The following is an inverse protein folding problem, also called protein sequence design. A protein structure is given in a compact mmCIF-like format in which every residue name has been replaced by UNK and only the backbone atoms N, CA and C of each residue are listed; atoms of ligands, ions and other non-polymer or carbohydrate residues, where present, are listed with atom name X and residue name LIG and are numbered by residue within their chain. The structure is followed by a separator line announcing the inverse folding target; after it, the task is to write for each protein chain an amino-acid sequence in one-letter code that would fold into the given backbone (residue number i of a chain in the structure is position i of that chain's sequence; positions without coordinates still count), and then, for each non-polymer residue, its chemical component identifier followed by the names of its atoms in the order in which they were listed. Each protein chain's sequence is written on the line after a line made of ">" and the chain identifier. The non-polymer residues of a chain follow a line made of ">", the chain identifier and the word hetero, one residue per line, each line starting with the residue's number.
data_IF_271194025971
#
_entry.id   IF_271194025971
#
_cell.length_a   1.000
_cell.length_b   1.000
_cell.length_c   1.000
_cell.angle_alpha   90.00
_cell.angle_beta   90.00
_cell.angle_gamma   90.00
#
_symmetry.space_group_name_H-M   'P 1'
#
loop_
_entity.id
_entity.type
_entity.pdbx_description
1 polymer ?
#
# COMPACT_ATOMS: atom_id res chain seq x y z
N UNK A 1 28.14 1.31 0.80
CA UNK A 1 27.87 1.36 -0.76
C UNK A 1 26.48 0.23 -0.71
N UNK A 2 25.10 0.21 -1.26
CA UNK A 2 24.31 -0.73 -1.17
C UNK A 2 24.69 -1.28 -2.03
N UNK A 3 24.83 -2.88 -2.24
CA UNK A 3 25.02 -3.72 -3.02
C UNK A 3 23.60 -3.47 -4.05
N UNK A 4 23.93 -3.81 -5.56
CA UNK A 4 22.96 -3.92 -6.29
C UNK A 4 21.91 -5.06 -6.27
N UNK A 5 20.57 -5.08 -6.13
CA UNK A 5 19.44 -6.20 -5.94
C UNK A 5 19.73 -7.34 -6.59
N UNK A 6 20.11 -8.33 -6.48
CA UNK A 6 19.81 -9.42 -7.22
C UNK A 6 18.75 -9.68 -7.93
N UNK A 7 18.74 -9.70 -9.17
CA UNK A 7 17.08 -9.38 -10.12
C UNK A 7 16.96 -11.15 -9.74
N UNK A 8 15.94 -11.47 -9.49
CA UNK A 8 15.32 -12.32 -9.20
C UNK A 8 14.89 -13.06 -10.50
N UNK A 9 15.10 -14.24 -10.77
CA UNK A 9 14.14 -15.01 -11.60
C UNK A 9 12.75 -14.91 -11.28
N UNK A 10 11.97 -14.74 -12.29
CA UNK A 10 10.64 -14.48 -12.59
C UNK A 10 9.68 -15.73 -10.92
N UNK A 11 10.69 -16.60 -10.68
CA UNK A 11 9.50 -17.61 -10.33
C UNK A 11 9.96 -17.48 -9.11
N UNK A 12 10.45 -16.42 -8.03
CA UNK A 12 10.86 -16.19 -6.53
C UNK A 12 9.40 -15.08 -6.07
N UNK A 13 8.67 -14.64 -6.76
CA UNK A 13 7.97 -13.44 -6.98
C UNK A 13 6.52 -13.90 -7.95
N UNK A 14 5.62 -14.69 -7.47
CA UNK A 14 4.41 -15.86 -8.17
C UNK A 14 3.62 -14.61 -8.56
N UNK A 15 3.34 -14.38 -10.00
CA UNK A 15 2.18 -13.85 -11.01
C UNK A 15 1.38 -14.82 -10.70
N UNK A 16 0.00 -14.32 -10.21
CA UNK A 16 -0.91 -15.08 -9.96
C UNK A 16 -2.69 -14.66 -11.09
N UNK A 17 -3.25 -15.68 -11.97
CA UNK A 17 -3.93 -14.64 -12.52
C UNK A 17 -5.16 -14.97 -11.57
N UNK A 18 -5.87 -13.65 -11.00
CA UNK A 18 -7.23 -13.58 -10.46
C UNK A 18 -8.36 -13.11 -11.55
N UNK A 19 -8.29 -13.67 -12.63
CA UNK A 19 -9.87 -13.47 -13.89
C UNK A 19 -10.78 -14.71 -13.04
N UNK A 20 -10.27 -16.06 -12.40
CA UNK A 20 -11.11 -17.32 -12.22
C UNK A 20 -12.01 -16.71 -10.83
N UNK A 21 -11.12 -15.75 -9.99
CA UNK A 21 -12.10 -15.03 -9.02
C UNK A 21 -12.72 -13.86 -9.07
N UNK A 22 -12.52 -13.49 -10.32
CA UNK A 22 -13.12 -12.21 -10.48
C UNK A 22 -14.69 -12.88 -11.18
N UNK A 23 -14.03 -13.80 -11.67
CA UNK A 23 -15.82 -14.41 -12.62
C UNK A 23 -16.65 -15.08 -11.66
N UNK A 24 -15.95 -15.67 -10.70
CA UNK A 24 -16.66 -16.55 -9.48
C UNK A 24 -16.48 -17.99 -10.08
N UNK A 25 -15.81 -17.87 -11.29
CA UNK A 25 -15.77 -19.47 -11.61
C UNK A 25 -14.88 -20.60 -10.50
N UNK A 26 -14.72 -21.93 -11.06
CA UNK A 26 -13.65 -22.55 -10.30
C UNK A 26 -12.44 -21.75 -10.29
N UNK A 27 -11.91 -21.78 -9.00
CA UNK A 27 -10.66 -20.54 -8.15
C UNK A 27 -10.32 -21.19 -7.79
N UNK A 28 -10.57 -22.49 -7.26
CA UNK A 28 -9.30 -23.54 -6.42
C UNK A 28 -8.07 -23.33 -6.59
N UNK A 29 -7.83 -23.57 -7.94
CA UNK A 29 -6.22 -23.37 -8.48
C UNK A 29 -5.73 -21.63 -8.20
N UNK A 30 -6.34 -21.42 -8.26
CA UNK A 30 -6.23 -19.63 -7.76
C UNK A 30 -5.85 -19.29 -6.34
N UNK A 31 -7.29 -19.50 -5.60
CA UNK A 31 -7.01 -19.94 -4.37
C UNK A 31 -5.54 -20.70 -3.79
N UNK A 32 -4.96 -21.99 -4.41
CA UNK A 32 -4.21 -22.46 -3.35
C UNK A 32 -2.38 -21.79 -3.74
N UNK A 33 -2.70 -20.84 -5.32
CA UNK A 33 -1.99 -20.13 -5.42
C UNK A 33 -1.56 -18.85 -4.65
N UNK A 34 -2.55 -18.24 -4.34
CA UNK A 34 -2.80 -16.94 -3.41
C UNK A 34 -2.27 -17.58 -1.70
N UNK A 35 -2.77 -18.79 -1.20
CA UNK A 35 -2.45 -19.69 0.09
C UNK A 35 -0.82 -19.31 -0.08
N UNK A 36 -0.43 -20.32 -0.80
CA UNK A 36 1.12 -20.51 -1.02
C UNK A 36 1.93 -19.53 -1.25
N UNK A 37 1.51 -18.05 -2.16
CA UNK A 37 1.87 -16.90 -2.29
C UNK A 37 2.31 -16.17 -1.02
N UNK A 38 0.76 -15.69 -0.35
CA UNK A 38 1.17 -14.98 0.78
C UNK A 38 1.91 -16.05 2.43
N UNK A 39 1.86 -17.35 2.17
CA UNK A 39 2.56 -17.63 3.03
C UNK A 39 4.05 -17.74 2.92
N UNK A 40 4.24 -18.24 2.14
CA UNK A 40 5.71 -18.48 1.85
C UNK A 40 6.58 -16.85 1.06
N UNK A 41 6.06 -16.38 0.35
CA UNK A 41 6.94 -14.61 -0.01
C UNK A 41 6.55 -13.51 0.98
N UNK A 42 4.93 -13.55 0.93
CA UNK A 42 3.59 -12.56 1.46
C UNK A 42 4.10 -11.21 0.13
N UNK A 43 4.63 -11.36 -0.87
CA UNK A 43 4.57 -10.51 -2.03
C UNK A 43 4.21 -11.47 -3.55
N UNK A 44 3.23 -11.00 -3.83
CA UNK A 44 3.11 -11.24 -5.52
C UNK A 44 2.44 -10.42 -6.54
N UNK A 45 2.62 -10.86 -8.19
CA UNK A 45 1.67 -10.13 -8.81
C UNK A 45 0.50 -10.78 -9.10
N UNK A 46 -0.42 -9.90 -9.39
CA UNK A 46 -1.89 -10.57 -9.92
C UNK A 46 -1.95 -9.65 -10.90
N UNK A 47 -2.47 -10.63 -12.11
CA UNK A 47 -3.12 -10.24 -13.76
C UNK A 47 -4.55 -10.47 -13.75
N UNK A 48 -5.02 -10.18 -14.91
CA UNK A 48 -6.61 -9.90 -15.46
C UNK A 48 -7.28 -9.45 -14.24
N UNK A 49 -6.51 -8.44 -13.59
CA UNK A 49 -7.73 -7.13 -12.45
C UNK A 49 -8.76 -6.69 -12.99
N UNK A 50 -8.68 -6.28 -14.27
CA UNK A 50 -9.90 -5.65 -15.28
C UNK A 50 -9.88 -3.99 -15.04
N UNK A 51 -8.41 -3.34 -14.44
CA UNK A 51 -8.54 -1.87 -13.82
C UNK A 51 -8.35 -2.08 -15.26
N UNK A 52 -8.57 -0.81 -15.97
CA UNK A 52 -8.53 0.01 -17.04
C UNK A 52 -6.81 0.22 -17.38
N UNK A 53 -5.16 0.07 -18.22
CA UNK A 53 -4.71 0.81 -17.77
C UNK A 53 -4.50 2.14 -18.26
N UNK A 54 -5.90 2.58 -19.12
CA UNK A 54 -5.81 4.23 -19.55
C UNK A 54 -6.28 5.07 -18.29
N UNK A 55 -7.20 4.58 -17.25
CA UNK A 55 -7.37 4.79 -16.19
C UNK A 55 -6.09 5.19 -15.09
N UNK A 56 -5.09 4.16 -14.97
CA UNK A 56 -3.57 4.10 -14.67
C UNK A 56 -2.85 5.22 -15.19
N UNK A 57 -2.78 5.32 -15.98
CA UNK A 57 -2.02 6.35 -16.87
C UNK A 57 -2.98 8.24 -16.91
N UNK A 58 -4.12 8.06 -16.88
CA UNK A 58 -4.60 9.42 -16.39
C UNK A 58 -4.73 9.56 -14.73
N UNK A 59 -4.49 8.74 -13.92
CA UNK A 59 -4.18 9.15 -12.45
C UNK A 59 -2.66 9.71 -12.97
N UNK A 60 -1.92 9.13 -13.34
CA UNK A 60 -0.44 9.19 -13.48
C UNK A 60 -0.25 10.91 -14.23
N UNK A 61 -0.79 11.10 -15.32
CA UNK A 61 -0.82 12.44 -15.62
C UNK A 61 -1.14 13.39 -14.98
N UNK A 62 -2.59 13.40 -14.24
CA UNK A 62 -2.77 14.41 -13.06
C UNK A 62 -1.95 14.65 -12.15
N UNK A 63 -1.27 13.23 -11.69
CA UNK A 63 -0.05 13.62 -10.88
C UNK A 63 0.89 14.38 -10.76
N UNK A 64 1.12 14.07 -12.17
CA UNK A 64 2.39 14.65 -12.60
C UNK A 64 2.49 16.34 -12.77
N UNK A 65 0.88 16.63 -12.99
CA UNK A 65 0.50 18.38 -13.38
C UNK A 65 0.85 18.48 -12.07
N UNK A 66 0.29 17.85 -11.12
CA UNK A 66 0.06 18.44 -9.40
C UNK A 66 1.43 18.89 -8.79
N UNK A 67 2.12 17.64 -8.66
CA UNK A 67 3.65 17.42 -8.33
C UNK A 67 4.47 18.57 -8.93
N UNK A 68 4.52 18.67 -9.91
CA UNK A 68 4.76 20.14 -10.60
C UNK A 68 4.61 21.31 -10.21
N UNK A 69 3.39 21.66 -9.59
CA UNK A 69 3.05 22.78 -9.36
C UNK A 69 4.06 23.66 -7.84
N UNK A 70 3.59 24.89 -7.58
CA UNK A 70 4.91 25.53 -7.17
C UNK A 70 4.54 24.89 -5.74
N UNK A 71 6.13 24.84 -4.65
CA UNK A 71 5.67 24.17 -2.94
C UNK A 71 4.84 24.78 -2.51
N UNK A 72 4.36 26.25 -2.56
CA UNK A 72 3.50 26.92 -1.89
C UNK A 72 2.29 26.14 -2.28
N UNK A 73 1.64 25.91 -3.54
CA UNK A 73 0.62 25.77 -3.78
C UNK A 73 0.10 23.95 -3.42
N UNK A 74 1.23 23.33 -3.30
CA UNK A 74 1.23 22.15 -3.03
C UNK A 74 1.15 22.40 -1.22
N UNK A 75 1.55 22.58 -0.41
CA UNK A 75 1.70 22.93 0.92
C UNK A 75 0.45 23.68 1.64
N UNK A 76 -0.35 24.22 0.88
CA UNK A 76 -1.86 24.46 0.88
C UNK A 76 -3.09 23.38 0.90
N UNK A 77 -2.06 22.08 0.72
CA UNK A 77 -2.87 20.89 0.94
C UNK A 77 -2.15 20.28 1.86
N UNK A 78 -1.39 20.76 2.40
CA UNK A 78 -0.63 19.82 3.36
C UNK A 78 -1.47 18.70 4.09
N UNK A 79 -0.60 17.45 4.31
CA UNK A 79 -1.29 16.46 5.09
C UNK A 79 -2.01 16.30 6.64
N UNK A 80 -3.01 15.89 6.78
CA UNK A 80 -4.23 16.31 7.48
C UNK A 80 -3.85 14.88 9.02
N UNK A 81 -4.62 14.94 9.89
CA UNK A 81 -3.99 14.07 10.76
C UNK A 81 -5.15 13.16 10.49
N UNK A 82 -5.50 13.29 9.59
CA UNK A 82 -6.50 11.80 9.17
C UNK A 82 -5.68 11.38 8.05
N UNK A 83 -4.77 11.95 7.37
CA UNK A 83 -3.74 11.10 6.52
C UNK A 83 -4.11 11.47 5.01
N UNK A 84 -4.53 13.03 4.84
CA UNK A 84 -5.19 13.16 3.30
C UNK A 84 -4.47 14.32 3.38
N UNK A 85 -4.15 14.44 1.35
CA UNK A 85 -3.60 15.81 1.36
C UNK A 85 -2.06 15.40 0.99
N UNK A 86 -1.00 16.81 0.56
CA UNK A 86 0.18 16.43 0.30
C UNK A 86 0.88 16.33 1.19
N UNK A 87 1.91 15.16 1.14
CA UNK A 87 3.19 14.52 1.86
C UNK A 87 4.14 15.41 1.27
N UNK A 88 5.00 16.23 1.94
CA UNK A 88 6.59 17.00 0.75
C UNK A 88 7.39 16.10 1.01
N UNK A 89 8.69 16.45 0.19
CA UNK A 89 9.47 15.50 0.47
C UNK A 89 10.05 15.65 1.21
N UNK A 90 10.77 14.29 1.71
CA UNK A 90 11.84 13.91 3.28
C UNK A 90 11.36 14.22 4.51
N UNK A 91 9.87 13.94 5.03
CA UNK A 91 8.88 14.58 5.41
C UNK A 91 8.26 12.99 6.67
N UNK A 92 8.97 12.27 5.95
CA UNK A 92 8.21 10.61 6.70
C UNK A 92 10.13 10.23 7.47
N UNK A 93 9.65 10.25 8.84
CA UNK A 93 10.35 9.88 9.79
C UNK A 93 9.67 8.50 10.05
N UNK A 94 10.93 7.62 10.05
CA UNK A 94 10.31 6.40 10.50
C UNK A 94 11.16 5.72 12.35
N UNK A 95 10.34 6.26 13.18
CA UNK A 95 10.97 5.88 14.66
C UNK A 95 10.61 4.96 14.97
N UNK A 96 12.11 4.07 15.42
CA UNK A 96 12.03 2.76 15.66
C UNK A 96 13.39 2.25 15.42
N UNK A 97 14.48 2.40 16.50
CA UNK A 97 15.80 1.64 16.47
C UNK A 97 16.78 2.32 15.40
N UNK A 98 17.41 3.48 16.01
CA UNK A 98 18.72 4.07 15.39
C UNK A 98 19.15 3.99 13.26
N UNK A 99 18.37 4.45 13.00
CA UNK A 99 18.14 4.39 11.45
C UNK A 99 16.41 6.03 11.18
N UNK A 100 17.59 6.72 11.59
CA UNK A 100 16.87 8.11 11.16
C UNK A 100 16.97 7.90 9.02
N UNK A 101 16.23 7.28 8.79
CA UNK A 101 16.92 7.63 7.00
C UNK A 101 15.39 8.25 7.02
N UNK A 102 15.73 9.27 5.91
CA UNK A 102 14.56 10.25 5.03
C UNK A 102 14.07 9.28 4.01
N UNK A 103 12.59 9.06 3.99
CA UNK A 103 12.20 8.45 2.52
C UNK A 103 12.22 9.81 1.62
N UNK A 104 13.06 9.64 0.36
CA UNK A 104 13.28 10.83 -0.39
C UNK A 104 11.91 10.25 -1.43
N UNK A 105 10.53 10.68 -1.10
CA UNK A 105 9.33 11.19 -2.23
C UNK A 105 8.73 11.63 -1.41
N UNK A 106 7.41 12.31 -2.50
CA UNK A 106 6.37 13.50 -1.69
C UNK A 106 5.46 12.29 -2.47
N UNK A 107 4.26 12.92 -1.65
CA UNK A 107 2.86 12.05 -2.05
C UNK A 107 1.74 12.84 -1.73
N UNK A 108 0.57 12.26 -2.60
CA UNK A 108 -1.00 13.03 -2.35
C UNK A 108 -1.56 11.58 -1.93
N UNK A 109 -2.09 11.79 -0.81
CA UNK A 109 -3.30 11.31 0.14
C UNK A 109 -4.47 11.25 0.31
N UNK A 110 -5.29 10.41 -0.53
CA UNK A 110 -6.73 10.17 -0.20
C UNK A 110 -7.57 9.29 0.30
N UNK A 111 -8.51 9.41 1.08
CA UNK A 111 -9.19 7.69 1.56
C UNK A 111 -11.03 8.22 1.21
N UNK A 112 -11.29 7.19 1.94
CA UNK A 112 -13.54 7.71 1.26
C UNK A 112 -13.49 9.02 2.17
N UNK A 113 -14.53 10.09 1.18
CA UNK A 113 -14.75 11.23 1.39
C UNK A 113 -15.85 11.24 1.87
N UNK A 114 -15.26 11.61 3.54
CA UNK A 114 -16.44 11.86 4.26
C UNK A 114 -16.60 13.16 4.62
N UNK A 115 -18.09 13.37 4.78
CA UNK A 115 -18.06 14.41 5.18
C UNK A 115 -18.23 15.45 6.52
N UNK A 116 -17.52 16.65 6.99
CA UNK A 116 -17.28 17.40 7.93
C UNK A 116 -17.83 17.38 9.13
N UNK A 117 -18.88 16.63 8.97
CA UNK A 117 -20.13 16.61 10.33
C UNK A 117 -19.41 14.74 11.22
N UNK A 118 -18.55 13.93 10.09
CA UNK A 118 -17.93 12.99 10.78
C UNK A 118 -16.52 13.32 11.64
N UNK A 119 -17.21 13.02 12.91
CA UNK A 119 -16.53 13.82 14.04
C UNK A 119 -15.15 12.21 14.69
N UNK A 120 -14.49 12.36 12.98
CA UNK A 120 -13.47 10.87 13.77
C UNK A 120 -12.02 11.32 13.30
N UNK A 121 -11.40 11.10 14.68
CA UNK A 121 -9.82 11.05 14.26
C UNK A 121 -8.92 10.14 13.45
N UNK A 122 -9.40 10.00 12.15
CA UNK A 122 -8.79 8.63 11.83
C UNK A 122 -9.21 9.23 10.47
N UNK A 123 -10.68 10.16 9.85
CA UNK A 123 -11.27 9.90 8.96
C UNK A 123 -12.29 11.02 8.98
N UNK A 124 -12.17 11.75 7.54
CA UNK A 124 -12.70 12.94 7.37
C UNK A 124 -13.15 13.10 5.77
N UNK A 125 -13.26 14.45 5.39
CA UNK A 125 -13.04 15.12 3.66
C UNK A 125 -11.81 14.90 3.25
N UNK A 126 -11.67 14.69 2.08
CA UNK A 126 -10.38 14.49 1.15
C UNK A 126 -10.01 16.36 0.85
N UNK A 127 -8.73 16.30 0.41
CA UNK A 127 -8.60 17.74 0.08
C UNK A 127 -7.83 18.13 -0.95
N UNK A 128 -8.54 18.27 -2.19
CA UNK A 128 -8.39 18.36 -3.16
C UNK A 128 -7.95 20.53 -4.19
N UNK A 129 -6.76 20.31 -4.72
CA UNK A 129 -6.36 21.36 -5.34
C UNK A 129 -7.12 21.75 -6.70
N UNK A 130 -8.21 22.64 -6.40
CA UNK A 130 -9.23 23.66 -7.12
C UNK A 130 -8.87 23.87 -8.77
N UNK A 131 -6.93 24.12 -8.95
CA UNK A 131 -6.75 24.25 -10.19
C UNK A 131 -6.29 22.85 -11.17
N UNK A 132 -6.20 21.86 -10.19
CA UNK A 132 -5.91 20.80 -10.76
C UNK A 132 -7.00 20.09 -10.73
N UNK A 133 -8.32 19.81 -11.04
CA UNK A 133 -9.52 19.26 -11.21
C UNK A 133 -9.60 17.79 -11.43
N UNK A 134 -8.53 17.29 -12.61
CA UNK A 134 -8.77 16.39 -12.95
C UNK A 134 -7.71 15.24 -11.77
N UNK A 135 -6.80 15.65 -11.06
CA UNK A 135 -6.48 14.88 -9.68
C UNK A 135 -7.30 14.53 -9.20
N UNK A 136 -8.49 15.22 -8.90
CA UNK A 136 -9.84 14.77 -7.79
C UNK A 136 -10.72 13.36 -8.79
N UNK A 137 -10.97 13.70 -9.81
CA UNK A 137 -11.51 12.78 -11.01
C UNK A 137 -11.22 11.33 -11.48
N UNK A 138 -9.85 11.34 -11.72
CA UNK A 138 -9.15 10.31 -11.67
C UNK A 138 -8.54 9.86 -10.57
N UNK A 139 -8.09 10.34 -9.47
CA UNK A 139 -8.07 9.94 -8.43
C UNK A 139 -9.41 8.67 -7.89
N UNK A 140 -10.29 9.28 -7.31
CA UNK A 140 -11.53 8.62 -6.60
C UNK A 140 -11.87 7.78 -8.11
N UNK A 141 -12.22 7.70 -8.69
CA UNK A 141 -12.69 6.66 -9.88
C UNK A 141 -11.52 5.49 -10.06
N UNK A 142 -10.31 5.95 -9.82
CA UNK A 142 -8.94 4.77 -9.13
C UNK A 142 -9.36 4.47 -7.99
N UNK A 143 -9.69 5.21 -6.97
CA UNK A 143 -9.93 4.40 -5.95
C UNK A 143 -11.27 3.21 -5.86
N UNK A 144 -12.28 4.21 -6.45
CA UNK A 144 -13.71 3.23 -6.39
C UNK A 144 -13.34 1.46 -7.14
N UNK A 145 -12.74 1.41 -8.66
CA UNK A 145 -11.59 0.40 -9.03
C UNK A 145 -10.95 -0.59 -8.30
N UNK A 146 -9.93 0.36 -7.42
CA UNK A 146 -8.74 -0.71 -6.28
C UNK A 146 -9.80 -1.29 -5.27
N UNK A 147 -10.72 -0.24 -4.94
CA UNK A 147 -11.69 -1.35 -3.94
C UNK A 147 -12.54 -2.08 -4.14
N UNK A 148 -12.93 -2.36 -5.32
CA UNK A 148 -13.60 -3.34 -5.93
C UNK A 148 -12.35 -4.60 -6.05
N UNK A 149 -11.45 -4.29 -6.44
CA UNK A 149 -9.98 -5.37 -6.75
C UNK A 149 -10.02 -5.73 -5.10
N UNK A 150 -9.86 -5.14 -4.37
CA UNK A 150 -9.87 -5.02 -2.96
C UNK A 150 -10.95 -6.05 -2.27
N UNK A 151 -11.94 -6.39 -2.28
CA UNK A 151 -13.11 -6.47 -1.85
C UNK A 151 -12.88 -8.54 -2.86
N UNK A 152 -12.65 -8.07 -4.23
CA UNK A 152 -12.49 -9.69 -4.52
C UNK A 152 -11.04 -10.34 -4.41
N UNK A 153 -10.08 -9.53 -3.18
CA UNK A 153 -8.84 -9.95 -2.94
C UNK A 153 -9.23 -11.04 -1.73
N UNK A 154 -10.61 -10.05 -0.85
CA UNK A 154 -10.92 -10.24 0.96
C UNK A 154 -11.25 -11.70 0.60
N UNK A 155 -12.03 -11.99 -0.53
CA UNK A 155 -12.69 -12.90 -0.54
C UNK A 155 -11.90 -14.18 -1.53
N UNK A 156 -10.71 -14.25 -1.75
CA UNK A 156 -9.54 -14.79 -2.11
C UNK A 156 -9.20 -15.32 -0.64
N UNK A 157 -8.47 -14.08 0.38
CA UNK A 157 -7.87 -13.95 0.99
C UNK A 157 -8.83 -15.37 1.94
N UNK A 158 -9.66 -15.01 2.14
CA UNK A 158 -10.66 -15.49 3.10
C UNK A 158 -11.03 -17.17 3.07
N UNK A 159 -11.00 -17.10 1.86
CA UNK A 159 -10.88 -18.95 0.92
C UNK A 159 -9.67 -19.20 1.43
N UNK A 160 -8.68 -18.91 1.29
CA UNK A 160 -7.02 -19.18 1.06
C UNK A 160 -6.55 -19.24 3.11
N UNK A 161 -7.23 -18.67 3.75
CA UNK A 161 -7.60 -19.32 5.16
C UNK A 161 -8.38 -20.23 5.56
N UNK A 162 -8.97 -21.23 4.56
CA UNK A 162 -9.68 -22.02 4.78
C UNK A 162 -10.96 -21.36 5.50
N UNK A 163 -11.66 -20.44 5.73
CA UNK A 163 -12.54 -19.63 6.28
C UNK A 163 -13.98 -19.30 4.97
N UNK A 164 -14.96 -18.96 5.36
CA UNK A 164 -15.83 -18.90 4.73
C UNK A 164 -15.28 -17.44 3.69
N UNK A 165 -16.49 -17.67 2.40
CA UNK A 165 -16.08 -16.53 1.24
C UNK A 165 -16.03 -14.59 1.71
N UNK A 166 -16.61 -14.31 2.42
CA UNK A 166 -16.93 -13.20 3.17
C UNK A 166 -16.52 -12.92 4.68
N UNK A 167 -15.61 -14.06 5.35
CA UNK A 167 -15.54 -13.63 6.44
C UNK A 167 -14.79 -12.34 6.58
N UNK A 168 -13.56 -11.91 5.66
CA UNK A 168 -12.51 -11.12 5.83
C UNK A 168 -13.77 -9.85 5.82
N UNK A 169 -14.44 -9.79 4.70
CA UNK A 169 -15.29 -8.45 4.64
C UNK A 169 -15.96 -7.62 5.81
N UNK A 170 -16.35 -8.62 6.56
CA UNK A 170 -16.95 -8.39 7.62
C UNK A 170 -16.09 -7.11 8.46
N UNK A 171 -14.72 -7.01 8.57
CA UNK A 171 -13.94 -6.25 9.11
C UNK A 171 -13.61 -5.19 7.94
N UNK A 172 -14.33 -5.34 6.96
CA UNK A 172 -14.09 -3.77 6.40
C UNK A 172 -15.11 -2.97 5.74
N UNK A 173 -16.60 -3.28 5.99
CA UNK A 173 -17.79 -2.57 6.36
C UNK A 173 -17.11 -1.17 6.16
N UNK A 174 -16.47 -0.25 7.26
CA UNK A 174 -16.72 1.48 6.97
C UNK A 174 -14.71 1.34 7.04
N UNK A 175 -13.85 1.00 5.58
CA UNK A 175 -12.62 0.73 5.91
C UNK A 175 -11.76 1.96 6.30
N UNK A 176 -10.98 2.00 7.20
CA UNK A 176 -9.73 3.26 6.90
C UNK A 176 -8.72 2.89 5.86
N UNK A 177 -9.38 2.39 4.46
CA UNK A 177 -8.06 2.77 3.08
C UNK A 177 -7.82 3.73 3.05
N UNK A 178 -6.48 3.55 2.43
CA UNK A 178 -5.97 4.93 1.81
C UNK A 178 -5.16 4.85 0.05
N UNK A 179 -5.25 5.30 -0.47
CA UNK A 179 -4.72 5.45 -1.82
C UNK A 179 -3.66 6.83 -1.71
N UNK A 180 -2.18 6.70 -2.07
CA UNK A 180 -1.80 7.50 -2.15
C UNK A 180 -0.98 7.29 -3.47
N UNK A 181 -0.69 8.43 -4.23
CA UNK A 181 -0.10 8.42 -5.35
C UNK A 181 1.68 9.41 -4.85
N UNK A 182 2.95 8.08 -5.10
CA UNK A 182 3.76 8.49 -4.90
C UNK A 182 4.95 9.16 -6.24
N UNK A 183 5.29 10.47 -5.48
CA UNK A 183 6.24 10.80 -6.58
C UNK A 183 8.33 10.82 -6.03
N UNK A 184 8.78 10.17 -6.70
CA UNK A 184 10.19 9.94 -6.72
C UNK A 184 11.00 10.54 -7.53
N UNK A 185 11.31 11.89 -6.70
CA UNK A 185 12.37 12.29 -8.02
C UNK A 185 13.68 11.54 -8.33
N UNK A 186 14.72 12.30 -9.46
CA UNK A 186 16.11 11.77 -9.51
C UNK A 186 16.53 12.17 -8.50
N UNK A 187 17.20 10.90 -8.29
CA UNK A 187 18.21 10.81 -7.46
C UNK A 187 19.34 10.33 -7.93
N UNK A 188 20.54 11.00 -7.57
CA UNK A 188 21.94 10.65 -8.15
C UNK A 188 22.68 8.96 -7.55
N UNK A 189 23.35 8.54 -8.28
CA UNK A 189 23.91 7.53 -8.01
C UNK A 189 25.04 7.61 -7.74
N UNK A 190 25.62 7.44 -6.07
CA UNK A 190 25.26 6.28 -6.04
C UNK A 190 24.12 6.72 -4.61
N UNK A 191 23.38 5.58 -4.40
CA UNK A 191 21.83 5.72 -3.55
C UNK A 191 22.84 5.46 -2.31
N UNK A 192 22.30 6.18 -1.35
CA UNK A 192 22.70 6.19 0.14
C UNK A 192 21.71 5.06 1.08
N UNK A 193 22.39 4.70 1.75
CA UNK A 193 21.50 3.70 2.96
C UNK A 193 20.33 4.70 3.64
N UNK A 194 20.89 6.37 3.64
CA UNK A 194 20.53 7.24 4.40
C UNK A 194 19.36 7.86 3.78
N UNK A 195 19.33 7.39 2.47
CA UNK A 195 17.98 8.42 1.33
C UNK A 195 17.65 7.45 0.30
N UNK A 196 17.15 6.35 0.75
CA UNK A 196 16.30 5.52 0.02
C UNK A 196 15.08 6.16 -0.67
N UNK A 197 14.53 5.55 -1.70
CA UNK A 197 12.71 6.11 -2.03
C UNK A 197 12.12 5.86 -0.89
N UNK A 198 11.77 4.69 -0.60
CA UNK A 198 11.21 4.29 0.55
C UNK A 198 12.34 3.18 1.64
N UNK A 199 12.39 3.42 3.34
CA UNK A 199 13.51 2.79 3.78
C UNK A 199 12.90 1.43 3.94
N UNK A 200 13.33 0.27 4.89
CA UNK A 200 12.77 -1.20 5.13
C UNK A 200 11.48 -0.96 5.87
N UNK A 201 10.18 -1.41 5.60
CA UNK A 201 9.55 -1.40 6.34
C UNK A 201 8.45 -2.40 6.31
N UNK A 202 7.37 -3.08 6.50
CA UNK A 202 5.93 -3.53 6.51
C UNK A 202 4.86 -3.04 6.33
N UNK A 203 3.77 -3.08 5.71
CA UNK A 203 2.67 -2.63 5.77
C UNK A 203 2.24 -3.08 7.43
N UNK A 204 1.29 -1.98 7.65
CA UNK A 204 0.92 -1.69 8.76
C UNK A 204 -0.68 -2.59 9.06
N UNK A 205 -1.15 -2.45 7.44
CA UNK A 205 -2.84 -2.05 7.24
C UNK A 205 -3.15 -4.05 6.78
N UNK A 206 -4.17 -4.37 6.08
CA UNK A 206 -4.53 -5.39 5.90
C UNK A 206 -3.78 -6.31 4.71
N UNK A 207 -3.68 -5.16 3.31
CA UNK A 207 -2.63 -6.06 2.53
C UNK A 207 -2.15 -4.26 1.71
N UNK A 208 -1.55 -4.71 0.48
CA UNK A 208 -1.62 -3.39 -0.08
C UNK A 208 -2.02 -3.79 -1.43
N UNK A 209 -2.42 -2.96 -2.74
CA UNK A 209 -2.25 -3.32 -4.20
C UNK A 209 -1.44 -1.85 -4.60
N UNK A 210 -0.67 -2.35 -5.36
CA UNK A 210 0.27 -1.40 -5.90
C UNK A 210 0.15 -1.77 -7.21
N UNK A 211 0.67 -0.43 -8.02
CA UNK A 211 0.83 0.11 -9.44
C UNK A 211 2.11 0.33 -9.21
N UNK A 212 3.19 0.49 -10.16
CA UNK A 212 4.14 0.85 -10.29
C UNK A 212 4.30 1.24 -11.68
N UNK A 213 5.26 2.32 -11.98
CA UNK A 213 6.05 2.59 -13.14
C UNK A 213 6.95 1.88 -13.74
N UNK A 214 7.66 1.88 -15.06
CA UNK A 214 8.54 1.45 -15.66
C UNK A 214 10.02 0.87 -14.63
N UNK A 215 10.31 2.37 -13.84
CA UNK A 215 11.16 2.54 -13.50
C UNK A 215 11.50 1.51 -12.82
N UNK A 216 10.49 1.26 -11.91
CA UNK A 216 10.93 -0.17 -10.74
C UNK A 216 11.80 0.37 -9.49
N UNK A 217 12.46 -0.28 -9.15
CA UNK A 217 13.13 0.05 -7.83
C UNK A 217 12.54 -0.44 -6.44
N UNK A 218 11.55 -1.29 -6.48
CA UNK A 218 10.64 -2.08 -5.34
C UNK A 218 11.57 -3.05 -5.14
N UNK A 219 12.44 -3.31 -3.83
CA UNK A 219 12.73 -5.01 -3.28
C UNK A 219 12.37 -5.08 -1.91
N UNK A 220 11.95 -6.49 -2.28
CA UNK A 220 11.28 -7.59 -1.32
C UNK A 220 12.60 -7.91 -0.69
N UNK A 221 12.37 -8.18 1.01
CA UNK A 221 13.03 -9.22 1.46
C UNK A 221 12.80 -10.26 2.03
N UNK A 222 14.05 -11.47 0.86
CA UNK A 222 13.59 -12.72 1.39
C UNK A 222 13.93 -13.62 2.93
N UNK A 223 13.15 -14.84 2.96
CA UNK A 223 13.10 -15.37 4.26
C UNK A 223 14.78 -15.37 4.68
N UNK A 224 15.81 -15.57 3.61
CA UNK A 224 17.49 -15.13 4.14
C UNK A 224 17.88 -14.14 4.30
N UNK A 225 16.90 -12.92 4.30
CA UNK A 225 17.11 -11.84 4.68
C UNK A 225 17.96 -11.05 3.58
N UNK A 226 17.86 -11.20 2.52
CA UNK A 226 18.23 -10.67 0.99
C UNK A 226 17.48 -10.06 0.41
N UNK A 227 18.31 -8.84 -0.69
CA UNK A 227 17.04 -7.81 -1.02
C UNK A 227 16.80 -8.47 -2.27
N UNK A 228 15.73 -8.41 -2.76
CA UNK A 228 15.45 -9.09 -4.08
C UNK A 228 14.08 -7.90 -4.95
N UNK A 229 14.84 -7.47 -5.94
CA UNK A 229 13.72 -6.86 -6.71
C UNK A 229 12.74 -7.24 -7.15
N UNK A 230 11.41 -6.53 -7.25
CA UNK A 230 10.28 -6.75 -7.74
C UNK A 230 9.87 -5.90 -9.01
N UNK A 231 10.86 -6.30 -9.81
CA UNK A 231 10.36 -5.61 -11.54
C UNK A 231 8.79 -5.20 -11.76
N UNK A 232 8.71 -3.87 -12.46
CA UNK A 232 7.34 -3.89 -13.14
C UNK A 232 7.13 -4.84 -13.97
N UNK A 233 6.20 -5.32 -13.99
CA UNK A 233 5.83 -6.41 -15.13
C UNK A 233 4.33 -5.44 -15.85
N UNK A 234 4.21 -5.81 -17.19
CA UNK A 234 3.01 -4.75 -17.88
C UNK A 234 1.77 -5.37 -17.47
N UNK A 235 0.72 -4.62 -17.11
CA UNK A 235 -0.60 -4.89 -17.14
C UNK A 235 -0.55 -5.91 -15.65
N UNK A 236 -0.10 -5.80 -14.47
CA UNK A 236 0.08 -6.33 -13.56
C UNK A 236 0.16 -5.07 -12.15
N UNK A 237 -1.02 -5.75 -10.89
CA UNK A 237 -0.71 -5.05 -9.56
C UNK A 237 0.59 -5.96 -8.58
N UNK A 238 1.23 -5.14 -7.74
CA UNK A 238 1.78 -6.06 -6.61
C UNK A 238 0.94 -6.17 -5.80
N UNK A 239 1.19 -6.98 -5.20
CA UNK A 239 -0.03 -7.20 -3.86
C UNK A 239 1.05 -7.80 -2.81
N UNK A 240 1.08 -7.08 -1.54
CA UNK A 240 1.67 -7.29 -0.33
C UNK A 240 0.62 -7.56 0.76
N UNK A 241 1.07 -8.53 1.37
CA UNK A 241 0.62 -8.74 2.67
C UNK A 241 0.96 -7.94 3.91
N UNK A 242 -0.14 -7.18 4.59
CA UNK A 242 0.11 -6.61 5.64
C UNK A 242 -0.09 -7.29 7.47
N UNK A 243 0.59 -5.83 8.40
CA UNK A 243 1.11 -6.75 9.26
C UNK A 243 -0.54 -7.12 10.11
N UNK A 244 -1.48 -6.92 9.84
CA UNK A 244 -2.84 -6.77 10.34
C UNK A 244 -3.44 -8.67 9.89
N UNK A 245 -3.20 -8.95 8.34
CA UNK A 245 -3.08 -10.47 7.71
C UNK A 245 -2.60 -10.82 8.37
N UNK A 246 -1.60 -10.93 8.33
CA UNK A 246 -0.49 -11.25 9.26
C UNK A 246 -0.83 -12.19 10.27
N UNK A 247 -1.48 -10.91 11.30
CA UNK A 247 -1.94 -11.56 13.22
C UNK A 247 -3.44 -12.01 12.64
N UNK A 248 -4.31 -11.86 11.74
CA UNK A 248 -5.31 -12.95 11.63
C UNK A 248 -4.83 -13.79 11.22
N UNK A 249 -4.05 -14.02 10.54
CA UNK A 249 -3.76 -15.71 9.89
C UNK A 249 -3.20 -16.18 11.25
N UNK A 250 -2.73 -15.62 11.99
CA UNK A 250 -1.68 -16.20 13.17
C UNK A 250 -0.40 -16.76 12.41
N UNK A 251 0.14 -15.98 11.70
CA UNK A 251 1.59 -15.79 11.44
C UNK A 251 1.66 -16.47 9.95
N UNK A 252 0.00 -17.46 9.57
CA UNK A 252 0.62 -18.25 8.39
C UNK A 252 0.85 -17.33 7.23
N UNK A 253 0.21 -16.38 7.17
CA UNK A 253 0.50 -15.25 6.00
C UNK A 253 1.52 -14.40 6.56
N UNK A 254 2.69 -13.88 5.75
CA UNK A 254 3.69 -13.23 6.03
C UNK A 254 3.78 -11.30 5.70
N UNK A 255 3.57 -10.74 6.80
CA UNK A 255 4.23 -9.12 6.00
C UNK A 255 5.42 -9.41 6.10
N UNK A 256 6.25 -9.23 4.70
CA UNK A 256 7.16 -9.19 4.29
C UNK A 256 7.94 -7.46 4.32
N UNK A 257 9.20 -7.69 5.06
CA UNK A 257 9.80 -6.23 4.49
C UNK A 257 10.47 -5.74 3.14
N UNK A 258 10.15 -4.54 2.77
CA UNK A 258 10.37 -3.86 1.69
C UNK A 258 10.66 -2.63 1.90
N UNK A 259 11.38 -2.20 0.73
CA UNK A 259 11.71 -1.13 0.18
C UNK A 259 11.87 -0.66 -1.00
N UNK A 260 12.42 0.92 -0.93
CA UNK A 260 12.34 1.42 -2.31
C UNK A 260 13.52 2.40 -2.65
N UNK A 261 14.29 1.94 -3.78
CA UNK A 261 15.42 2.53 -4.54
C UNK A 261 15.68 3.19 -5.78
N UNK A 262 15.27 4.54 -5.50
CA UNK A 262 15.82 4.93 -7.12
C UNK A 262 16.58 5.30 -7.40
N UNK A 263 17.12 4.51 -8.46
CA UNK A 263 18.45 4.31 -8.71
C UNK A 263 18.80 5.14 -10.09
N UNK A 264 17.61 5.27 -11.38
CA UNK A 264 17.31 5.22 -12.32
C UNK A 264 17.68 6.93 -12.40
N UNK A 265 17.73 8.17 -12.26
CA UNK A 265 18.00 9.21 -12.15
C UNK A 265 17.06 9.92 -13.04
N UNK A 266 15.90 9.08 -13.15
CA UNK A 266 14.32 9.75 -13.44
C UNK A 266 13.15 9.74 -12.72
N UNK A 267 12.53 10.28 -13.09
CA UNK A 267 11.61 10.63 -12.02
C UNK A 267 10.34 8.92 -12.24
N UNK A 268 10.16 8.63 -11.09
CA UNK A 268 9.40 7.25 -10.12
C UNK A 268 8.04 7.74 -10.19
N UNK A 269 7.05 6.86 -10.46
CA UNK A 269 5.79 7.13 -9.58
C UNK A 269 5.30 5.36 -9.80
N UNK A 270 4.38 6.03 -8.34
CA UNK A 270 4.09 4.57 -7.65
C UNK A 270 2.21 4.99 -7.47
N UNK A 271 1.44 3.98 -6.90
CA UNK A 271 0.34 3.91 -6.68
C UNK A 271 -0.36 3.00 -5.71
N UNK A 272 -0.05 3.02 -4.73
CA UNK A 272 -0.78 2.27 -3.32
C UNK A 272 -2.03 2.34 -3.02
N UNK A 273 -2.65 1.58 -2.73
CA UNK A 273 -3.99 1.16 -2.09
C UNK A 273 -3.80 0.63 -0.83
N UNK A 274 -3.52 0.86 0.13
CA UNK A 274 -3.66 0.44 1.70
C UNK A 274 -5.02 0.11 2.13
N UNK A 275 -5.42 -1.29 2.23
CA UNK A 275 -6.54 -1.65 1.82
C UNK A 275 -6.35 -1.94 3.99
N UNK A 276 -7.06 -1.17 4.78
CA UNK A 276 -7.17 -0.79 5.84
C UNK A 276 -8.26 -1.48 6.49
N UNK A 277 -8.82 -2.34 7.59
CA UNK A 277 -10.08 -2.74 8.31
C UNK A 277 -10.32 -1.01 8.47
N UNK A 278 -12.29 -1.35 8.99
CA UNK A 278 -12.85 -0.50 9.65
C UNK A 278 -12.00 -0.13 11.10
N UNK A 279 -12.15 0.80 11.82
CA UNK A 279 -11.65 1.54 12.59
C UNK A 279 -11.84 0.70 14.16
N UNK A 280 -13.26 0.38 14.12
CA UNK A 280 -13.95 -0.20 15.81
C UNK A 280 -13.55 -1.56 15.39
N UNK A 281 -12.98 -2.62 14.67
CA UNK A 281 -12.47 -3.62 14.39
C UNK A 281 -11.58 -4.10 16.21
N UNK A 282 -11.94 -5.68 16.27
CA UNK A 282 -10.50 -5.98 17.31
C UNK A 282 -10.14 -7.06 16.70
N UNK A 283 -8.56 -6.71 16.28
CA UNK A 283 -8.10 -7.30 15.64
C UNK A 283 -7.00 -8.63 16.69
N UNK A 284 -7.66 -9.90 16.10
CA UNK A 284 -7.15 -11.13 17.31
C UNK A 284 -7.24 -12.46 16.11
N UNK A 285 -6.04 -13.34 16.25
CA UNK A 285 -5.92 -14.55 15.36
C UNK A 285 -7.31 -14.76 15.17
N UNK A 286 -7.30 -15.28 13.37
CA UNK A 286 -8.97 -15.84 13.07
C UNK A 286 -8.84 -17.37 12.79
N UNK A 287 -7.74 -17.94 12.61
CA UNK A 287 -7.26 -19.32 12.90
C UNK A 287 -6.00 -19.47 13.50
N UNK A 288 -5.68 -20.92 14.07
CA UNK A 288 -4.88 -21.72 14.75
C UNK A 288 -4.69 -21.41 16.51
N UNK A 289 -4.24 -21.12 16.69
CA UNK A 289 -3.58 -20.45 18.57
C UNK A 289 -4.81 -19.25 18.68
N UNK A 290 -5.96 -18.83 19.09
CA UNK A 290 -6.22 -17.56 19.00
C UNK A 290 -5.64 -17.29 20.12
N UNK A 291 -5.21 -17.58 21.14
CA UNK A 291 -4.98 -16.86 22.45
C UNK A 291 -3.26 -16.26 21.84
N UNK A 292 -2.54 -16.63 21.00
CA UNK A 292 -1.61 -16.35 20.83
C UNK A 292 -0.58 -15.09 20.42
N UNK A 293 -1.95 -14.19 20.68
CA UNK A 293 -1.60 -12.69 20.26
C UNK A 293 -2.69 -12.17 21.12
N UNK A 294 -2.45 -11.17 22.19
CA UNK A 294 -3.51 -9.90 23.01
C UNK A 294 -4.30 -9.35 21.88
N UNK A 295 -5.47 -9.54 21.82
CA UNK A 295 -6.38 -8.56 21.31
C UNK A 295 -6.20 -7.07 21.24
N UNK A 296 -6.06 -6.62 20.22
CA UNK A 296 -6.18 -4.96 20.26
C UNK A 296 -7.18 -4.18 19.29
N UNK A 297 -7.39 -3.06 19.70
CA UNK A 297 -8.40 -2.08 18.51
C UNK A 297 -7.37 -1.71 17.55
N UNK A 298 -7.96 -2.28 16.91
CA UNK A 298 -7.45 -1.29 15.12
C UNK A 298 -7.50 0.55 15.38
N UNK A 299 -7.98 0.97 15.63
CA UNK A 299 -8.35 2.48 15.34
C UNK A 299 -7.31 3.11 16.21
N UNK A 300 -7.57 2.26 17.46
CA UNK A 300 -6.04 2.87 18.09
C UNK A 300 -4.46 2.71 17.98
N UNK A 301 -4.79 1.41 17.54
CA UNK A 301 -3.40 0.99 17.26
C UNK A 301 -2.57 2.17 15.55
N UNK A 302 -4.06 1.99 14.98
CA UNK A 302 -3.72 3.33 13.68
C UNK A 302 -3.52 4.15 14.00
N UNK A 303 -4.10 5.08 14.77
CA UNK A 303 -3.65 6.51 14.96
C UNK A 303 -2.58 6.67 16.10
N UNK A 304 -2.09 5.46 17.01
CA UNK A 304 -1.03 5.40 17.60
C UNK A 304 0.17 5.97 16.47
N UNK A 305 -0.37 4.82 15.62
CA UNK A 305 1.15 4.55 14.35
C UNK A 305 1.33 5.75 13.70
N UNK A 306 -0.11 6.32 12.95
CA UNK A 306 -0.02 7.69 12.54
C UNK A 306 0.51 8.46 12.97
N UNK A 307 0.52 9.53 14.46
CA UNK A 307 0.98 10.32 14.95
C UNK A 307 2.43 9.73 14.96
N UNK A 308 2.91 8.74 15.13
CA UNK A 308 4.65 8.36 15.18
C UNK A 308 5.03 8.63 13.65
N UNK A 309 4.60 8.32 12.70
CA UNK A 309 4.70 7.83 11.01
C UNK A 309 4.97 9.11 10.20
N UNK A 310 4.00 10.10 10.97
CA UNK A 310 3.32 11.92 10.67
C UNK A 310 3.49 12.52 12.00
N UNK A 311 4.54 13.04 12.16
CA UNK A 311 4.39 14.03 13.05
C UNK A 311 4.03 15.52 12.67
N UNK A 312 4.25 15.97 11.27
CA UNK A 312 3.60 16.99 10.85
C UNK A 312 2.04 16.93 10.88
N UNK A 313 1.31 16.07 10.97
CA UNK A 313 -0.05 15.59 10.91
C UNK A 313 -0.20 16.30 12.31
N UNK A 314 0.33 16.01 13.49
CA UNK A 314 0.06 16.45 15.09
C UNK A 314 0.02 18.07 14.69
N UNK A 315 0.77 19.23 13.55
CA UNK A 315 0.69 20.36 14.40
C UNK A 315 -0.83 21.18 13.72
N UNK A 316 -1.87 21.09 14.35
CA UNK A 316 -2.64 22.04 14.60
C UNK A 316 -3.06 22.42 15.99
#
# INVERSE_FOLDING_TARGET
>A
MISPSRRLDFTEIPVIDIGPLIHQEQSEPCIDALRAACSEVGFFYIRNHQIPFSLIQEVRAAAEEFFCAPEEEKMALAITPQIKGYLPLAYRSYEGEDRAGTSHQEGFWIGHDRPESVQSPLDGPNRWPEQYPSLKSTMLRYFDETERLANVLLRGFSLALGLESDHLSRYFKAPLSRLKVNHYPPQRSPVREDNLGVVPHTDSGGFTILWQDEIGGLEVQNKKGEWVGAPPIEDTFVINIGNIMETWSNGFFSSTPHRVINCGGQDRYSIPLFVNPSAEVTIAPLIGNIDSVEPFHYGTYQKDLWQKTFPVANIT
#
